data_IF_638284391291
#
_entry.id   IF_638284391291
#
_cell.length_a   1.000
_cell.length_b   1.000
_cell.length_c   1.000
_cell.angle_alpha   90.00
_cell.angle_beta   90.00
_cell.angle_gamma   90.00
#
_symmetry.space_group_name_H-M   'P 1'
#
loop_
_entity.id
_entity.type
_entity.pdbx_description
1 polymer ?
#
# COMPACT_ATOMS: atom_id res chain seq x y z
N UNK A 1 -9.74 -17.93 14.00
CA UNK A 1 -8.54 -18.59 13.29
C UNK A 1 -7.70 -18.51 14.83
N UNK A 2 -7.15 -19.55 14.78
CA UNK A 2 -5.97 -19.63 15.95
C UNK A 2 -4.84 -19.49 15.65
N UNK A 3 -4.10 -18.17 15.79
CA UNK A 3 -2.65 -17.61 15.50
C UNK A 3 -1.84 -18.61 16.15
N UNK A 4 -0.61 -19.41 15.37
CA UNK A 4 0.43 -20.09 15.73
C UNK A 4 1.94 -19.40 16.50
N UNK A 5 2.25 -18.19 15.84
CA UNK A 5 2.75 -17.71 16.34
C UNK A 5 2.29 -16.10 16.97
N UNK A 6 2.72 -16.26 17.87
CA UNK A 6 2.48 -14.85 19.06
C UNK A 6 3.94 -14.03 18.59
N UNK A 7 3.81 -13.05 17.71
CA UNK A 7 5.71 -12.53 18.12
C UNK A 7 5.29 -11.61 18.96
N UNK A 8 6.09 -10.85 19.83
CA UNK A 8 6.61 -9.60 20.84
C UNK A 8 7.63 -9.07 20.62
N UNK A 9 8.67 -9.07 19.55
CA UNK A 9 9.78 -8.58 18.88
C UNK A 9 9.52 -8.84 17.38
N UNK A 10 10.04 -7.75 16.74
CA UNK A 10 10.89 -7.85 15.66
C UNK A 10 11.72 -8.34 14.91
N UNK A 11 12.58 -8.91 15.69
CA UNK A 11 13.70 -9.96 15.75
C UNK A 11 13.15 -11.54 15.59
N UNK A 12 12.29 -11.63 16.55
CA UNK A 12 11.66 -12.98 16.15
C UNK A 12 10.53 -13.12 14.89
N UNK A 13 9.75 -11.70 14.74
CA UNK A 13 9.32 -11.70 13.29
C UNK A 13 9.74 -12.00 12.27
N UNK A 14 11.34 -10.97 12.05
CA UNK A 14 12.39 -11.26 11.41
C UNK A 14 12.72 -12.98 11.08
N UNK A 15 13.12 -13.49 12.03
CA UNK A 15 13.44 -14.92 11.90
C UNK A 15 12.12 -16.19 11.30
N UNK A 16 10.79 -15.78 11.93
CA UNK A 16 9.92 -16.37 10.88
C UNK A 16 9.93 -16.14 9.52
N UNK A 17 9.69 -14.68 9.05
CA UNK A 17 9.79 -14.58 7.86
C UNK A 17 10.68 -15.17 7.23
N UNK A 18 11.69 -14.95 7.27
CA UNK A 18 13.05 -16.20 6.68
C UNK A 18 12.44 -17.49 5.84
N UNK A 19 11.39 -17.97 6.61
CA UNK A 19 10.69 -19.52 6.01
C UNK A 19 9.78 -19.51 5.47
N UNK A 20 9.58 -19.76 4.32
CA UNK A 20 9.13 -19.68 3.22
C UNK A 20 7.56 -20.28 3.38
N UNK A 21 7.98 -21.53 4.24
CA UNK A 21 6.82 -22.77 4.38
C UNK A 21 5.70 -21.97 5.33
N UNK A 22 5.69 -20.82 5.96
CA UNK A 22 5.19 -20.48 7.25
C UNK A 22 3.95 -19.52 6.34
N UNK A 23 2.89 -19.73 6.57
CA UNK A 23 1.62 -19.16 6.18
C UNK A 23 1.78 -18.14 7.20
N UNK A 24 1.80 -16.51 6.00
CA UNK A 24 1.66 -15.46 7.04
C UNK A 24 0.24 -15.24 7.86
N UNK A 25 -0.53 -15.81 7.47
CA UNK A 25 -1.81 -15.78 8.15
C UNK A 25 -1.40 -16.37 9.34
N UNK A 26 -0.50 -17.28 9.91
CA UNK A 26 -0.40 -17.98 10.98
C UNK A 26 -0.32 -16.77 12.09
N UNK A 27 0.54 -15.48 11.85
CA UNK A 27 1.33 -15.00 12.76
C UNK A 27 0.44 -13.79 13.30
N UNK A 28 0.75 -13.88 14.60
CA UNK A 28 -0.35 -12.74 15.52
C UNK A 28 0.95 -11.62 15.52
N UNK A 29 0.48 -10.32 14.87
CA UNK A 29 1.24 -9.22 14.57
C UNK A 29 0.55 -8.46 15.55
N UNK A 30 -0.62 -8.48 16.48
CA UNK A 30 -1.50 -7.52 17.14
C UNK A 30 -0.71 -6.92 18.19
N UNK A 31 0.48 -7.37 18.66
CA UNK A 31 1.29 -6.95 19.53
C UNK A 31 2.94 -5.88 19.35
N UNK A 32 2.48 -5.82 18.17
CA UNK A 32 3.64 -4.78 17.14
C UNK A 32 3.51 -3.71 17.08
N UNK A 33 4.53 -2.27 17.38
CA UNK A 33 4.63 -1.18 17.11
C UNK A 33 5.35 -0.72 15.87
N UNK A 34 6.45 -1.62 15.73
CA UNK A 34 7.30 -1.12 14.41
C UNK A 34 7.33 -2.45 13.65
N UNK A 35 7.39 -1.83 12.25
CA UNK A 35 7.20 -2.80 11.22
C UNK A 35 8.08 -2.11 10.13
N UNK A 36 9.00 -1.82 10.53
CA UNK A 36 9.58 -1.00 9.39
C UNK A 36 10.98 -2.00 8.71
N UNK A 37 10.87 -1.68 7.82
CA UNK A 37 12.26 -3.13 6.95
C UNK A 37 11.73 -4.39 6.73
N UNK A 38 10.61 -4.67 7.50
CA UNK A 38 10.07 -6.38 7.38
C UNK A 38 10.50 -6.86 6.38
N UNK A 39 10.45 -6.99 5.25
CA UNK A 39 10.65 -7.47 3.56
C UNK A 39 10.97 -6.43 2.65
N UNK A 40 12.07 -5.93 3.62
CA UNK A 40 13.44 -4.89 2.70
C UNK A 40 13.79 -5.98 1.88
N UNK A 41 14.26 -5.72 0.58
CA UNK A 41 14.92 -6.42 0.04
C UNK A 41 15.06 -8.45 -0.19
N UNK A 42 13.34 -8.56 -0.11
CA UNK A 42 12.82 -9.96 0.51
C UNK A 42 13.00 -10.51 -0.78
N UNK A 43 13.26 -11.51 -0.75
CA UNK A 43 13.10 -12.53 -2.19
C UNK A 43 12.00 -13.54 -1.86
N UNK A 44 10.92 -13.16 -0.83
CA UNK A 44 10.16 -14.29 0.04
C UNK A 44 9.26 -14.61 -1.37
N UNK A 45 8.69 -15.22 -1.99
CA UNK A 45 7.83 -15.86 -3.36
C UNK A 45 5.90 -15.79 -2.25
N UNK A 46 6.09 -16.55 -1.43
CA UNK A 46 4.56 -16.60 -0.80
C UNK A 46 4.25 -15.04 0.17
N UNK A 47 3.63 -14.73 -0.30
CA UNK A 47 2.72 -13.30 0.96
C UNK A 47 0.93 -14.03 1.22
N UNK A 48 0.60 -14.87 1.03
CA UNK A 48 -0.64 -14.86 1.14
C UNK A 48 -0.37 -15.16 3.16
N UNK A 49 -1.93 -14.05 3.23
CA UNK A 49 -2.28 -14.38 4.74
C UNK A 49 -1.73 -13.36 5.40
N UNK A 50 -0.68 -12.53 4.77
CA UNK A 50 -0.66 -10.86 4.85
C UNK A 50 -1.29 -9.82 5.29
N UNK A 51 -2.18 -9.65 4.08
CA UNK A 51 -3.52 -9.04 4.34
C UNK A 51 -4.47 -9.21 5.85
N UNK A 52 -4.45 -10.33 6.28
CA UNK A 52 -4.89 -10.71 7.67
C UNK A 52 -3.59 -10.13 8.69
N UNK A 53 -3.16 -9.60 8.52
CA UNK A 53 -2.07 -9.19 9.97
C UNK A 53 -3.18 -7.95 10.07
N UNK A 54 -2.92 -7.56 11.85
CA UNK A 54 -3.37 -6.89 12.90
C UNK A 54 -2.11 -5.91 12.52
N UNK A 55 -2.09 -4.35 11.95
CA UNK A 55 -1.51 -3.12 11.91
C UNK A 55 -2.43 -2.24 12.74
N UNK A 56 -3.09 -2.02 13.05
CA UNK A 56 -4.05 -0.79 14.09
C UNK A 56 -3.39 -0.22 14.44
N UNK A 57 -2.15 -0.93 15.39
CA UNK A 57 -1.12 -0.73 16.15
C UNK A 57 0.13 -0.07 16.12
N UNK A 58 0.68 -0.49 14.42
CA UNK A 58 1.72 -0.11 14.00
C UNK A 58 1.79 1.89 13.83
N UNK A 59 2.80 1.99 13.96
CA UNK A 59 3.33 3.53 13.88
C UNK A 59 4.59 3.31 12.88
N UNK A 60 5.29 2.87 12.58
CA UNK A 60 6.61 2.38 11.92
C UNK A 60 6.21 1.31 10.72
N UNK A 61 6.44 1.80 9.41
CA UNK A 61 6.28 0.85 8.30
C UNK A 61 7.41 1.42 7.36
N UNK A 62 8.34 2.28 7.41
CA UNK A 62 9.46 2.70 6.76
C UNK A 62 9.93 1.81 6.31
N UNK A 63 10.19 1.62 4.40
CA UNK A 63 10.29 0.84 3.68
C UNK A 63 10.31 -0.92 3.90
N UNK A 64 9.26 -1.03 4.32
CA UNK A 64 8.17 -2.25 4.71
C UNK A 64 8.49 -3.35 3.57
N UNK A 65 8.20 -2.83 2.35
CA UNK A 65 8.14 -3.81 1.08
C UNK A 65 9.04 -2.88 0.00
N UNK A 66 10.29 -2.46 0.15
CA UNK A 66 10.89 -1.68 -0.47
C UNK A 66 12.23 -3.14 -1.32
N UNK A 67 12.08 -3.14 -2.72
CA UNK A 67 12.62 -4.41 -3.11
C UNK A 67 12.00 -5.24 -2.52
N UNK A 68 10.80 -5.73 -2.57
CA UNK A 68 10.74 -7.08 -2.07
C UNK A 68 10.44 -7.72 -3.79
N UNK A 69 11.04 -8.46 -3.61
CA UNK A 69 10.81 -8.79 -5.69
C UNK A 69 9.60 -9.16 -5.95
N UNK A 70 8.59 -10.23 -5.22
CA UNK A 70 7.31 -10.92 -5.33
C UNK A 70 6.23 -10.28 -4.96
N UNK A 71 6.72 -8.86 -4.07
CA UNK A 71 4.94 -8.08 -3.21
C UNK A 71 4.24 -7.42 -4.45
N UNK A 72 2.97 -8.20 -4.64
CA UNK A 72 2.44 -7.08 -4.83
C UNK A 72 0.28 -7.66 -4.37
N UNK A 73 0.71 -8.02 -2.98
CA UNK A 73 -0.54 -8.09 -2.64
C UNK A 73 -1.39 -6.81 -1.92
N UNK A 74 -2.67 -7.26 -2.31
CA UNK A 74 -3.80 -5.90 -1.79
C UNK A 74 -3.62 -5.93 -0.16
N UNK A 75 -3.21 -4.36 0.30
CA UNK A 75 -3.58 -4.13 1.93
C UNK A 75 -5.02 -3.21 1.85
N UNK A 76 -5.57 -3.50 1.22
CA UNK A 76 -6.80 -2.52 1.74
C UNK A 76 -7.61 -2.42 2.96
N UNK A 77 -7.75 -3.76 3.46
CA UNK A 77 -7.91 -4.23 4.43
C UNK A 77 -7.28 -3.60 5.75
N UNK A 78 -5.97 -3.03 5.65
CA UNK A 78 -5.28 -2.86 6.84
C UNK A 78 -5.81 -1.51 7.44
N UNK A 79 -6.20 -1.40 8.49
CA UNK A 79 -6.18 0.16 9.26
C UNK A 79 -5.09 0.42 9.74
N UNK A 80 -4.63 1.61 9.11
CA UNK A 80 -3.14 2.61 9.32
C UNK A 80 -3.77 3.51 9.57
N UNK A 81 -4.73 3.55 10.49
CA UNK A 81 -4.22 5.33 10.90
C UNK A 81 -3.75 5.86 12.09
N UNK A 82 -3.05 4.94 13.04
CA UNK A 82 -2.21 4.93 13.17
C UNK A 82 -0.70 5.14 13.47
N UNK A 83 -0.38 4.96 11.75
CA UNK A 83 0.86 5.20 11.32
C UNK A 83 1.16 6.60 11.22
N UNK A 84 2.43 6.83 11.76
CA UNK A 84 3.25 8.17 11.47
C UNK A 84 4.19 8.25 10.64
N UNK A 85 5.14 6.94 10.80
CA UNK A 85 6.17 7.08 9.69
C UNK A 85 5.95 5.69 8.73
N UNK A 86 6.27 6.31 7.32
CA UNK A 86 6.12 5.48 6.30
C UNK A 86 6.18 5.53 5.09
N UNK A 87 7.66 6.04 5.20
CA UNK A 87 8.42 6.55 4.16
C UNK A 87 8.91 5.56 2.78
N UNK A 88 9.11 5.51 2.11
CA UNK A 88 9.84 4.59 0.89
C UNK A 88 9.13 3.00 1.25
N UNK A 89 7.56 2.42 1.28
CA UNK A 89 7.11 1.24 1.80
C UNK A 89 7.19 0.48 0.57
N UNK A 90 6.96 1.07 -0.54
CA UNK A 90 6.99 0.60 -2.03
C UNK A 90 7.82 0.97 -2.73
N UNK A 91 8.51 0.08 -3.91
CA UNK A 91 9.56 0.46 -5.19
C UNK A 91 8.24 0.49 -6.23
N UNK A 92 8.81 1.02 -7.35
CA UNK A 92 7.89 1.10 -8.47
C UNK A 92 7.51 -0.09 -9.57
N UNK A 93 8.04 -1.63 -8.39
CA UNK A 93 7.65 -2.68 -8.95
C UNK A 93 6.02 -2.96 -8.38
N UNK A 94 5.76 -2.72 -7.20
CA UNK A 94 4.07 -2.31 -6.57
C UNK A 94 3.06 -2.12 -7.75
N UNK A 95 1.86 -2.94 -7.73
CA UNK A 95 0.97 -2.41 -8.79
C UNK A 95 -0.44 -2.09 -8.68
N UNK A 96 -0.44 -2.45 -7.04
CA UNK A 96 -1.63 -2.48 -6.61
C UNK A 96 -2.73 -1.25 -6.46
N UNK A 97 -3.16 -0.41 -7.23
CA UNK A 97 -3.72 0.63 -7.36
C UNK A 97 -4.39 1.30 -6.18
N UNK A 98 -5.51 0.89 -5.59
CA UNK A 98 -5.86 0.84 -4.35
C UNK A 98 -5.06 0.92 -2.96
N UNK A 99 -4.27 0.01 -2.99
CA UNK A 99 -3.44 0.29 -1.34
C UNK A 99 -2.56 1.43 -1.76
N UNK A 100 -1.74 1.30 -3.27
CA UNK A 100 -0.86 2.62 -3.55
C UNK A 100 -1.76 4.18 -3.33
N UNK A 101 -3.38 4.03 -3.39
CA UNK A 101 -4.15 5.53 -3.32
C UNK A 101 -4.39 5.32 -1.91
N UNK A 102 -4.67 4.14 -1.05
CA UNK A 102 -4.37 4.38 0.42
C UNK A 102 -3.58 5.03 1.23
N UNK A 103 -2.11 4.87 0.79
CA UNK A 103 -0.85 5.20 1.36
C UNK A 103 -0.77 6.68 0.82
N UNK A 104 -1.22 6.67 -0.29
CA UNK A 104 -1.08 8.18 -1.17
C UNK A 104 -2.27 9.27 -0.48
N UNK A 105 -3.32 8.85 -0.05
CA UNK A 105 -4.23 9.93 0.74
C UNK A 105 -3.52 9.69 2.11
N UNK A 106 -2.94 9.02 2.68
CA UNK A 106 -2.47 9.34 4.19
C UNK A 106 -0.83 10.18 4.04
N UNK A 107 -0.30 9.89 2.75
CA UNK A 107 1.17 10.31 2.90
C UNK A 107 1.02 12.00 3.38
N UNK A 108 2.12 12.34 4.05
CA UNK A 108 2.69 13.82 4.79
C UNK A 108 4.24 14.02 3.89
N UNK A 109 4.63 13.45 3.83
CA UNK A 109 6.25 13.36 3.37
C UNK A 109 5.56 13.75 1.68
N UNK A 110 6.41 14.98 1.40
CA UNK A 110 5.85 15.65 -0.13
C UNK A 110 6.55 14.72 -1.10
N UNK A 111 7.80 14.47 -0.61
CA UNK A 111 8.81 13.81 -1.92
C UNK A 111 7.97 11.98 -2.10
N UNK A 112 7.98 11.36 -0.84
CA UNK A 112 7.25 10.42 -1.12
C UNK A 112 5.69 10.09 -1.32
N UNK A 113 5.03 11.31 -1.25
CA UNK A 113 3.95 11.17 -1.88
C UNK A 113 3.86 11.35 -3.72
N UNK A 114 4.69 12.33 -4.37
CA UNK A 114 5.39 12.91 -5.36
C UNK A 114 5.87 11.15 -5.89
N UNK A 115 6.29 10.57 -5.36
CA UNK A 115 6.62 8.95 -5.52
C UNK A 115 5.21 8.48 -5.89
N UNK A 116 4.85 8.30 -4.92
CA UNK A 116 3.41 7.45 -4.88
C UNK A 116 2.24 7.70 -6.25
N UNK A 117 2.59 9.16 -6.22
CA UNK A 117 1.74 9.90 -7.54
C UNK A 117 2.32 9.55 -8.79
N UNK A 118 3.58 9.36 -8.69
CA UNK A 118 4.26 9.34 -10.45
C UNK A 118 4.16 7.19 -10.42
N UNK A 119 4.08 6.64 -9.28
CA UNK A 119 3.48 4.88 -9.50
C UNK A 119 2.36 4.96 -10.06
N UNK A 120 1.24 5.66 -9.63
CA UNK A 120 -0.09 5.62 -10.13
C UNK A 120 -0.26 6.04 -11.60
N UNK A 121 0.83 6.82 -11.80
CA UNK A 121 0.76 7.62 -13.59
C UNK A 121 1.11 6.69 -14.25
N UNK A 122 1.79 5.40 -13.99
CA UNK A 122 2.65 4.33 -14.21
C UNK A 122 1.48 2.85 -14.35
N UNK A 123 0.61 3.18 -13.93
CA UNK A 123 -0.46 2.39 -14.29
C UNK A 123 -1.19 2.14 -14.59
N UNK A 124 -2.42 1.45 -15.36
CA UNK A 124 -3.60 1.81 -16.03
C UNK A 124 -4.52 2.72 -15.28
N UNK A 125 -4.18 3.99 -16.23
CA UNK A 125 -4.65 5.35 -16.11
C UNK A 125 -6.24 5.36 -16.03
N UNK A 126 -6.77 4.60 -16.44
CA UNK A 126 -8.03 4.65 -16.33
C UNK A 126 -8.71 3.86 -15.09
N UNK A 127 -8.38 2.69 -14.93
CA UNK A 127 -8.48 2.16 -13.45
C UNK A 127 -7.91 3.37 -12.27
N UNK A 128 -7.05 3.57 -12.43
CA UNK A 128 -6.60 4.97 -11.43
C UNK A 128 -7.39 6.46 -11.04
N UNK A 129 -8.21 6.40 -12.26
CA UNK A 129 -9.10 7.80 -12.91
C UNK A 129 -10.76 7.26 -11.71
N UNK A 130 -10.95 6.29 -12.29
CA UNK A 130 -12.19 5.75 -11.80
C UNK A 130 -11.94 5.30 -10.57
N UNK A 131 -10.97 5.26 -9.89
CA UNK A 131 -10.90 4.55 -8.38
C UNK A 131 -10.88 6.24 -7.53
N UNK A 132 -10.16 6.81 -7.86
CA UNK A 132 -9.71 8.70 -7.75
C UNK A 132 -11.39 8.97 -7.36
N UNK A 133 -12.09 8.98 -8.54
CA UNK A 133 -13.48 9.56 -8.81
C UNK A 133 -14.47 9.08 -7.83
N UNK A 134 -14.23 7.84 -7.49
CA UNK A 134 -15.37 6.54 -6.61
C UNK A 134 -14.60 6.65 -5.13
N UNK A 135 -13.76 6.98 -4.67
CA UNK A 135 -13.34 7.86 -3.23
C UNK A 135 -14.58 8.76 -3.01
N UNK A 136 -14.95 8.72 -2.35
CA UNK A 136 -16.16 10.09 -2.04
C UNK A 136 -15.37 10.56 -0.31
N UNK A 137 -14.56 9.26 0.02
CA UNK A 137 -13.99 10.58 1.21
C UNK A 137 -13.23 10.74 0.55
N UNK A 138 -11.48 10.69 0.13
CA UNK A 138 -10.70 11.68 -0.03
C UNK A 138 -11.02 12.39 -1.87
N UNK A 139 -12.04 12.03 -1.98
CA UNK A 139 -12.16 13.05 -3.49
C UNK A 139 -11.96 14.74 -3.48
N UNK A 140 -12.05 15.20 -2.60
CA UNK A 140 -11.79 16.73 -2.63
C UNK A 140 -10.60 16.88 -2.33
N UNK A 141 -9.70 15.99 -1.48
CA UNK A 141 -8.08 16.12 -1.48
C UNK A 141 -7.77 15.59 -2.51
N UNK A 142 -8.02 14.90 -3.87
CA UNK A 142 -7.56 14.37 -4.73
C UNK A 142 -8.21 14.83 -5.83
N UNK A 143 -8.82 15.96 -6.15
CA UNK A 143 -9.42 16.64 -6.82
C UNK A 143 -8.87 17.49 -7.88
N UNK A 144 -6.83 17.72 -7.40
CA UNK A 144 -5.82 18.63 -8.02
C UNK A 144 -5.23 17.13 -8.67
N UNK A 145 -5.24 16.07 -8.23
CA UNK A 145 -4.45 14.50 -9.34
C UNK A 145 -5.51 14.61 -9.95
N UNK A 146 -6.80 14.09 -9.87
CA UNK A 146 -7.85 14.40 -10.64
C UNK A 146 -7.87 15.20 -12.10
N UNK A 147 -7.60 16.62 -12.17
CA UNK A 147 -7.52 17.26 -12.95
C UNK A 147 -6.14 17.34 -13.28
N UNK A 148 -4.97 16.60 -13.03
CA UNK A 148 -4.08 17.11 -13.51
C UNK A 148 -3.95 15.90 -14.81
N UNK A 149 -4.55 14.53 -14.23
CA UNK A 149 -5.02 13.12 -15.27
C UNK A 149 -5.54 13.59 -16.45
N UNK A 150 -6.96 14.58 -15.84
CA UNK A 150 -8.03 14.83 -16.98
C UNK A 150 -6.96 15.47 -18.06
N UNK A 151 -6.02 16.55 -17.60
CA UNK A 151 -5.26 17.03 -18.39
C UNK A 151 -4.13 16.83 -19.24
N UNK A 152 -3.85 15.71 -18.27
CA UNK A 152 -2.23 15.10 -19.21
C UNK A 152 -2.93 13.63 -20.10
N UNK A 153 -3.91 13.36 -19.53
CA UNK A 153 -4.68 11.96 -20.41
C UNK A 153 -5.69 12.10 -20.77
N UNK A 154 -5.86 13.33 -21.57
CA UNK A 154 -7.06 13.55 -21.46
C UNK A 154 -7.54 12.53 -22.63
N UNK A 155 -6.54 12.61 -23.78
CA UNK A 155 -7.50 10.96 -24.58
C UNK A 155 -8.15 9.88 -24.85
N UNK A 156 -7.26 9.72 -23.73
CA UNK A 156 -7.18 8.55 -22.73
C UNK A 156 -8.35 8.22 -22.13
N UNK A 157 -8.75 9.10 -20.90
CA UNK A 157 -9.42 9.47 -19.96
C UNK A 157 -10.91 10.27 -20.45
N UNK A 158 -11.18 10.55 -21.88
CA UNK A 158 -11.95 11.52 -22.59
C UNK A 158 -13.67 10.50 -22.57
N UNK A 159 -14.23 9.54 -22.79
CA UNK A 159 -15.03 8.55 -22.20
C UNK A 159 -15.20 8.86 -20.75
N UNK A 160 -14.80 8.78 -19.81
CA UNK A 160 -15.10 8.76 -18.29
C UNK A 160 -15.07 10.04 -18.32
N UNK A 161 -14.70 11.21 -18.60
CA UNK A 161 -14.79 12.59 -18.23
C UNK A 161 -15.94 13.09 -18.50
N UNK A 162 -16.53 12.46 -19.91
CA UNK A 162 -18.02 12.74 -20.22
C UNK A 162 -18.57 12.29 -19.61
N UNK A 163 -18.54 10.94 -19.43
CA UNK A 163 -19.37 10.17 -18.58
C UNK A 163 -19.76 10.87 -16.74
N UNK A 164 -18.63 11.19 -16.32
CA UNK A 164 -18.85 11.70 -14.75
C UNK A 164 -19.56 13.15 -14.93
N UNK A 165 -19.64 13.91 -16.28
CA UNK A 165 -20.19 15.01 -16.05
C UNK A 165 -21.78 15.23 -15.97
N UNK A 166 -22.15 13.92 -16.56
CA UNK A 166 -24.01 14.05 -16.39
C UNK A 166 -24.76 13.24 -15.30
#
# INVERSE_FOLDING_TARGET
MNKKYIVKYKYTLLDLLKDENINLSDIDTSNMIDMSYLFQESKRKNFEGLETWDVSNITDMKYMFNNALYFNKDLTSWNIEKLKEFDEIFDDSFKHIKTILMFYNVCKNKKYKKKLQSMLECLDIKEVYTELNNDKINYKKNKEFIKKLENVYYEELKELIENNKN
#
